data_IF_682517150316
#
_entry.id   IF_682517150316
#
_cell.length_a   1.000
_cell.length_b   1.000
_cell.length_c   1.000
_cell.angle_alpha   90.00
_cell.angle_beta   90.00
_cell.angle_gamma   90.00
#
_symmetry.space_group_name_H-M   'P 1'
#
loop_
_entity.id
_entity.type
_entity.pdbx_description
1 polymer ?
#
# COMPACT_ATOMS: atom_id res chain seq x y z
N UNK A 1 19.65 -6.86 23.58
CA UNK A 1 18.73 -5.45 24.66
C UNK A 1 17.77 -5.93 25.63
N UNK A 2 18.62 -4.92 27.02
CA UNK A 2 17.78 -5.45 27.98
C UNK A 2 16.17 -5.65 28.05
N UNK A 3 15.41 -6.26 28.68
CA UNK A 3 13.73 -5.80 29.16
C UNK A 3 13.47 -4.54 29.31
N UNK A 4 13.03 -4.15 28.10
CA UNK A 4 12.27 -2.80 27.54
C UNK A 4 10.47 -2.74 28.27
N UNK A 5 10.67 -1.51 29.02
CA UNK A 5 8.88 -1.64 29.45
C UNK A 5 8.41 -0.46 28.62
N UNK A 6 7.63 -0.62 28.61
CA UNK A 6 6.12 0.33 27.74
C UNK A 6 4.50 0.88 29.06
N UNK A 7 5.13 1.62 29.58
CA UNK A 7 3.54 2.13 29.93
C UNK A 7 2.95 2.42 29.15
N UNK A 8 2.30 2.49 28.81
CA UNK A 8 0.98 3.09 27.62
C UNK A 8 -0.25 3.85 28.58
N UNK A 9 -0.86 4.99 29.34
CA UNK A 9 -2.31 5.24 29.55
C UNK A 9 -3.11 5.49 28.50
N UNK A 10 -3.96 4.95 28.44
CA UNK A 10 -5.34 6.33 27.56
C UNK A 10 -6.28 6.01 28.58
N UNK A 11 -6.75 7.56 28.69
CA UNK A 11 -7.87 8.19 29.08
C UNK A 11 -8.81 8.31 27.79
N UNK A 12 -10.20 7.20 28.11
CA UNK A 12 -11.10 7.21 27.15
C UNK A 12 -12.37 8.47 28.28
N UNK A 13 -12.38 9.53 27.71
CA UNK A 13 -13.47 10.11 28.30
C UNK A 13 -15.03 10.21 27.55
N UNK A 14 -15.89 9.19 27.66
CA UNK A 14 -17.04 9.22 27.31
C UNK A 14 -18.12 10.42 27.39
N UNK A 15 -18.12 11.21 26.72
CA UNK A 15 -19.35 12.09 26.79
C UNK A 15 -20.72 11.60 27.05
N UNK A 16 -21.33 11.89 27.91
CA UNK A 16 -22.74 11.48 28.21
C UNK A 16 -23.08 11.46 29.69
N UNK A 17 -22.59 10.65 30.58
CA UNK A 17 -22.86 9.69 31.94
C UNK A 17 -21.91 10.01 32.92
N UNK A 18 -21.28 10.81 33.00
CA UNK A 18 -19.90 11.17 34.03
C UNK A 18 -19.19 9.94 34.74
N UNK A 19 -19.16 8.62 33.99
CA UNK A 19 -18.51 7.68 33.95
C UNK A 19 -16.93 7.78 33.37
N UNK A 20 -15.90 7.77 34.14
CA UNK A 20 -14.69 7.97 33.84
C UNK A 20 -14.29 6.46 33.25
N UNK A 21 -13.47 6.02 31.53
CA UNK A 21 -12.98 5.19 31.84
C UNK A 21 -11.44 5.13 31.81
N UNK A 22 -10.80 4.64 32.19
CA UNK A 22 -9.20 4.66 32.33
C UNK A 22 -8.97 3.46 31.74
N UNK A 23 -8.02 3.04 30.66
CA UNK A 23 -7.94 1.81 30.22
C UNK A 23 -6.11 2.11 30.57
N UNK A 24 -5.63 1.53 31.18
CA UNK A 24 -3.72 0.90 31.60
C UNK A 24 -3.42 -0.24 31.10
N UNK A 25 -2.33 -0.03 29.47
CA UNK A 25 -2.21 -1.48 28.90
C UNK A 25 -0.42 -0.64 29.26
N UNK A 26 -0.01 -2.08 29.76
CA UNK A 26 1.25 -2.86 30.25
C UNK A 26 1.95 -3.71 29.20
N UNK A 27 2.76 -3.15 28.61
CA UNK A 27 3.91 -4.04 27.48
C UNK A 27 4.56 -4.74 28.41
N UNK A 28 4.99 -5.96 28.67
CA UNK A 28 6.10 -6.22 29.19
C UNK A 28 6.73 -7.35 28.06
N UNK A 29 8.15 -7.03 27.95
CA UNK A 29 8.71 -7.75 26.70
C UNK A 29 9.85 -8.31 27.70
N UNK A 30 10.05 -9.81 27.91
CA UNK A 30 10.84 -10.73 28.92
C UNK A 30 12.28 -11.51 28.06
N UNK A 31 12.80 -11.64 27.54
CA UNK A 31 13.99 -12.20 27.12
C UNK A 31 14.19 -13.23 28.77
N UNK A 32 14.34 -14.74 27.94
CA UNK A 32 14.99 -15.46 26.99
C UNK A 32 14.16 -15.99 25.99
N UNK A 33 12.73 -15.95 26.83
CA UNK A 33 11.68 -16.92 26.05
C UNK A 33 10.83 -16.68 25.33
N UNK A 34 10.77 -16.18 24.45
CA UNK A 34 10.17 -15.43 22.81
C UNK A 34 8.94 -15.53 23.47
N UNK A 35 8.50 -14.66 24.74
CA UNK A 35 7.00 -14.13 24.47
C UNK A 35 6.81 -13.13 25.21
N UNK A 36 5.76 -12.74 24.49
CA UNK A 36 4.91 -10.80 25.13
C UNK A 36 4.02 -11.38 25.81
N UNK A 37 4.11 -10.56 27.01
CA UNK A 37 3.43 -10.38 28.22
C UNK A 37 2.34 -9.07 28.11
N UNK A 38 1.36 -9.45 27.41
CA UNK A 38 0.54 -8.31 27.71
C UNK A 38 -0.61 -8.37 29.03
N UNK A 39 -0.29 -6.99 29.64
CA UNK A 39 -1.42 -7.40 30.79
C UNK A 39 -2.28 -5.83 30.37
N UNK A 40 -3.61 -5.98 30.31
CA UNK A 40 -4.69 -5.26 29.85
C UNK A 40 -5.20 -4.57 31.78
N UNK A 41 -5.47 -3.60 32.24
CA UNK A 41 -6.12 -3.53 33.15
C UNK A 41 -6.85 -1.90 33.06
N UNK A 42 -8.51 -2.48 33.17
CA UNK A 42 -9.22 -1.62 32.36
C UNK A 42 -9.70 -0.87 34.19
N UNK A 43 -9.73 0.11 34.25
CA UNK A 43 -9.66 0.76 35.67
C UNK A 43 -11.90 1.65 35.50
N UNK A 44 -12.62 1.28 35.91
CA UNK A 44 -14.02 1.63 35.87
C UNK A 44 -14.38 2.15 36.97
N UNK A 45 -14.62 3.59 36.73
CA UNK A 45 -14.48 4.71 38.07
C UNK A 45 -16.02 5.24 37.91
N UNK A 46 -17.14 5.33 39.05
CA UNK A 46 -18.56 6.28 38.79
C UNK A 46 -18.08 6.62 40.17
N UNK A 47 -18.79 8.31 40.05
CA UNK A 47 -18.99 9.06 41.24
C UNK A 47 -19.40 8.65 42.17
N UNK A 48 -20.39 7.61 41.97
CA UNK A 48 -21.41 6.74 43.06
C UNK A 48 -20.82 5.26 43.69
N UNK A 49 -19.92 4.64 43.05
CA UNK A 49 -19.52 3.24 43.23
C UNK A 49 -17.87 2.82 43.21
N UNK A 50 -17.63 2.18 44.41
CA UNK A 50 -16.00 1.88 44.58
C UNK A 50 -14.94 1.87 43.08
N UNK A 51 -13.99 2.01 43.05
CA UNK A 51 -13.09 2.02 41.64
C UNK A 51 -13.20 0.13 41.36
N UNK A 52 -13.65 -0.49 40.61
CA UNK A 52 -13.15 -1.79 40.01
C UNK A 52 -12.30 -1.93 38.86
N UNK A 53 -11.50 -2.95 39.27
CA UNK A 53 -9.83 -2.97 38.47
C UNK A 53 -10.00 -4.57 37.92
N UNK A 54 -10.28 -4.45 36.81
CA UNK A 54 -9.99 -5.88 35.62
C UNK A 54 -8.85 -5.59 35.36
N UNK A 55 -8.12 -6.91 35.18
CA UNK A 55 -6.94 -7.61 34.66
C UNK A 55 -7.34 -8.69 33.76
N UNK A 56 -6.49 -8.54 33.16
CA UNK A 56 -6.33 -9.74 32.03
C UNK A 56 -4.80 -9.85 31.54
N UNK A 57 -4.11 -11.28 31.84
CA UNK A 57 -3.06 -11.30 30.75
C UNK A 57 -2.96 -12.30 30.22
N UNK A 58 -2.19 -12.06 28.89
CA UNK A 58 -1.97 -12.93 27.43
C UNK A 58 -0.18 -13.01 27.54
N UNK A 59 0.16 -14.51 27.14
CA UNK A 59 1.38 -14.96 26.66
C UNK A 59 1.15 -15.20 25.12
N UNK A 60 1.88 -14.79 24.12
CA UNK A 60 2.08 -14.77 22.87
C UNK A 60 3.76 -14.82 22.91
N UNK A 61 3.66 -16.23 22.37
CA UNK A 61 5.09 -16.62 21.39
C UNK A 61 5.23 -15.80 19.98
N UNK A 62 6.88 -15.92 20.66
CA UNK A 62 7.34 -15.14 19.41
C UNK A 62 8.81 -15.89 19.31
N UNK A 63 8.48 -17.25 17.76
CA UNK A 63 9.60 -17.48 17.41
C UNK A 63 9.19 -18.84 16.37
N UNK A 64 9.13 -19.57 15.19
CA UNK A 64 10.31 -19.19 14.31
C UNK A 64 9.60 -19.68 12.88
N UNK A 65 9.64 -19.14 11.96
CA UNK A 65 9.47 -19.63 10.63
C UNK A 65 8.51 -20.74 9.85
N UNK A 66 7.50 -19.36 8.89
CA UNK A 66 6.86 -20.51 8.15
C UNK A 66 7.39 -21.84 7.25
N UNK A 67 7.40 -22.13 6.90
CA UNK A 67 7.84 -24.30 6.03
C UNK A 67 6.71 -24.33 5.62
N UNK A 68 6.19 -23.76 4.08
CA UNK A 68 5.17 -24.41 3.59
C UNK A 68 5.17 -25.66 3.47
N UNK A 69 4.01 -26.13 4.21
CA UNK A 69 3.03 -27.44 3.84
C UNK A 69 2.32 -28.54 5.23
N UNK A 70 1.30 -28.06 5.68
CA UNK A 70 0.52 -28.54 6.41
C UNK A 70 -1.01 -27.31 6.32
N UNK A 71 -2.25 -28.01 6.18
CA UNK A 71 -3.36 -27.56 6.54
C UNK A 71 -2.99 -27.79 8.16
N UNK A 72 -3.64 -26.90 8.40
CA UNK A 72 -4.35 -27.18 10.17
C UNK A 72 -5.44 -26.58 10.25
N UNK A 73 -6.36 -27.31 10.27
CA UNK A 73 -7.65 -27.67 11.26
C UNK A 73 -7.45 -28.22 12.28
N UNK A 74 -7.14 -27.35 13.39
CA UNK A 74 -8.02 -28.27 14.76
C UNK A 74 -7.23 -26.90 15.82
N UNK A 75 -8.17 -26.18 16.28
CA UNK A 75 -7.94 -25.76 17.75
C UNK A 75 -9.12 -25.61 18.44
N UNK A 76 -9.99 -27.10 19.14
CA UNK A 76 -10.79 -26.70 19.61
C UNK A 76 -11.16 -25.94 21.22
N UNK A 77 -12.02 -24.86 20.92
CA UNK A 77 -12.55 -24.50 22.54
C UNK A 77 -13.00 -25.70 23.19
N UNK A 78 -12.67 -25.80 24.68
CA UNK A 78 -12.99 -27.04 25.90
C UNK A 78 -14.31 -26.04 26.15
N UNK A 79 -15.96 -26.27 25.97
CA UNK A 79 -16.60 -26.20 26.86
C UNK A 79 -17.21 -27.46 26.71
N UNK A 80 -17.15 -27.56 28.60
CA UNK A 80 -17.80 -29.10 28.64
C UNK A 80 -19.83 -28.46 29.14
N UNK A 81 -20.10 -29.27 28.37
CA UNK A 81 -21.89 -29.24 28.86
C UNK A 81 -22.18 -30.67 28.45
N UNK A 82 -22.32 -31.75 29.26
CA UNK A 82 -22.97 -32.93 28.55
C UNK A 82 -24.21 -33.12 27.69
N UNK A 83 -24.38 -33.87 26.86
CA UNK A 83 -25.52 -34.48 27.11
C UNK A 83 -25.40 -36.23 26.04
N UNK A 84 -25.48 -36.93 26.11
CA UNK A 84 -25.32 -38.14 25.07
C UNK A 84 -26.19 -38.76 24.06
N UNK A 85 -26.09 -38.75 22.97
CA UNK A 85 -26.97 -39.49 21.92
C UNK A 85 -25.90 -39.91 20.98
N UNK A 86 -26.45 -41.71 20.58
CA UNK A 86 -25.44 -42.38 19.48
C UNK A 86 -25.74 -42.03 18.23
N UNK A 87 -24.61 -42.16 17.45
CA UNK A 87 -24.30 -42.92 16.60
C UNK A 87 -25.18 -43.30 15.13
N UNK A 88 -24.36 -43.08 13.74
CA UNK A 88 -24.59 -43.82 12.90
C UNK A 88 -24.09 -43.10 11.63
N UNK A 89 -23.04 -44.04 11.22
CA UNK A 89 -22.18 -43.68 9.76
C UNK A 89 -23.20 -44.28 8.53
N UNK A 90 -23.07 -43.27 8.07
CA UNK A 90 -23.57 -43.59 6.15
C UNK A 90 -23.35 -42.77 5.11
N UNK A 91 -22.41 -43.64 4.56
CA UNK A 91 -21.66 -42.95 3.34
C UNK A 91 -22.35 -43.43 2.17
N UNK A 92 -22.40 -42.09 1.21
CA UNK A 92 -22.93 -42.56 -0.24
C UNK A 92 -22.51 -41.61 -1.06
N UNK A 93 -22.90 -41.62 -2.73
CA UNK A 93 -21.66 -41.21 -3.57
C UNK A 93 -21.98 -39.97 -4.29
N UNK A 94 -20.89 -39.27 -4.65
CA UNK A 94 -20.67 -38.15 -5.84
C UNK A 94 -20.96 -38.66 -6.98
N UNK A 95 -22.20 -37.98 -7.68
CA UNK A 95 -22.58 -38.41 -8.95
C UNK A 95 -22.46 -37.15 -10.16
N UNK A 96 -21.22 -37.31 -10.88
CA UNK A 96 -21.04 -36.17 -11.86
C UNK A 96 -21.97 -36.18 -13.12
N UNK A 97 -22.77 -35.08 -12.77
CA UNK A 97 -23.18 -34.64 -14.61
C UNK A 97 -22.17 -33.16 -14.98
N UNK A 98 -22.02 -33.81 -16.41
CA UNK A 98 -21.60 -32.52 -17.04
C UNK A 98 -22.70 -31.66 -17.56
N UNK A 99 -22.46 -30.74 -17.87
CA UNK A 99 -23.81 -29.79 -18.43
C UNK A 99 -22.53 -28.74 -19.41
N UNK A 100 -22.87 -28.95 -20.83
CA UNK A 100 -22.56 -28.25 -21.91
C UNK A 100 -23.30 -26.70 -21.48
N UNK A 101 -22.24 -25.41 -21.19
CA UNK A 101 -22.43 -24.18 -21.02
C UNK A 101 -22.10 -23.33 -22.11
N UNK A 102 -24.01 -23.09 -22.66
CA UNK A 102 -23.38 -22.22 -23.74
C UNK A 102 -23.16 -20.29 -23.48
N UNK A 103 -22.42 -20.08 -24.37
CA UNK A 103 -20.86 -18.19 -24.04
C UNK A 103 -22.03 -17.34 -23.96
N UNK A 104 -23.28 -17.54 -23.24
CA UNK A 104 -24.10 -16.34 -23.57
C UNK A 104 -24.31 -15.24 -21.74
N UNK A 105 -23.83 -16.22 -20.63
CA UNK A 105 -23.96 -15.54 -19.64
C UNK A 105 -22.55 -15.03 -19.39
N UNK A 106 -21.27 -15.55 -19.83
CA UNK A 106 -20.40 -14.28 -19.46
C UNK A 106 -20.09 -13.08 -20.09
N UNK A 107 -20.76 -12.72 -21.05
CA UNK A 107 -20.48 -11.42 -22.15
C UNK A 107 -21.61 -10.92 -21.20
N UNK A 108 -22.94 -10.99 -20.70
CA UNK A 108 -23.74 -10.15 -20.40
C UNK A 108 -23.10 -9.64 -18.29
N UNK A 109 -22.37 -10.68 -18.26
CA UNK A 109 -21.94 -10.87 -16.27
C UNK A 109 -21.07 -9.05 -16.63
N UNK A 110 -20.20 -9.68 -17.76
CA UNK A 110 -18.85 -8.71 -18.12
C UNK A 110 -19.40 -7.58 -18.40
N UNK A 111 -20.40 -7.41 -18.65
CA UNK A 111 -20.80 -5.57 -19.70
C UNK A 111 -21.60 -4.99 -18.20
N UNK A 112 -22.25 -6.05 -17.10
CA UNK A 112 -22.47 -5.58 -16.48
C UNK A 112 -21.81 -4.82 -15.12
N UNK A 113 -20.77 -5.87 -14.99
CA UNK A 113 -19.61 -5.66 -14.33
C UNK A 113 -18.81 -4.19 -14.73
N UNK A 114 -18.72 -3.87 -15.37
CA UNK A 114 -18.28 -2.99 -16.39
C UNK A 114 -19.01 -1.52 -16.23
N UNK A 115 -20.16 -1.64 -15.99
CA UNK A 115 -21.50 -0.40 -16.04
C UNK A 115 -21.14 -0.44 -14.71
N UNK A 116 -21.74 -1.17 -13.60
CA UNK A 116 -21.01 -0.94 -12.35
C UNK A 116 -20.17 0.00 -12.33
N UNK A 117 -18.68 -0.69 -12.42
CA UNK A 117 -17.40 -0.06 -12.35
C UNK A 117 -17.29 1.62 -13.08
N UNK A 118 -17.76 1.63 -14.13
CA UNK A 118 -18.05 2.98 -14.52
C UNK A 118 -19.22 4.00 -13.58
N UNK A 119 -20.56 3.24 -13.37
CA UNK A 119 -21.20 4.33 -12.87
C UNK A 119 -20.40 4.54 -11.23
N UNK A 120 -19.35 3.83 -10.33
CA UNK A 120 -18.99 3.94 -9.24
C UNK A 120 -17.93 5.29 -9.63
N UNK A 121 -17.24 5.43 -10.64
CA UNK A 121 -16.19 6.26 -11.03
C UNK A 121 -17.06 7.13 -11.15
N UNK A 122 -18.30 7.53 -12.03
CA UNK A 122 -18.33 8.67 -12.24
C UNK A 122 -19.23 9.46 -11.05
N UNK A 123 -19.75 8.78 -9.89
CA UNK A 123 -20.12 9.01 -9.01
C UNK A 123 -19.34 9.52 -7.58
N UNK A 124 -18.32 9.47 -8.15
CA UNK A 124 -16.69 9.47 -7.24
C UNK A 124 -16.31 10.93 -7.01
N UNK A 125 -15.98 11.09 -5.43
CA UNK A 125 -15.41 12.51 -5.52
C UNK A 125 -14.05 12.80 -5.55
N UNK A 126 -12.91 11.85 -5.51
CA UNK A 126 -11.63 11.77 -5.60
C UNK A 126 -11.28 12.97 -6.82
N UNK A 127 -12.09 12.84 -7.92
CA UNK A 127 -11.74 14.40 -8.57
C UNK A 127 -12.53 15.32 -8.24
N UNK A 128 -11.11 16.63 -8.02
CA UNK A 128 -12.16 18.06 -7.81
C UNK A 128 -10.53 18.93 -8.27
N UNK A 129 -11.56 20.11 -8.56
CA UNK A 129 -10.88 21.42 -9.42
C UNK A 129 -9.68 21.70 -8.04
N UNK A 130 -8.59 21.43 -8.73
CA UNK A 130 -6.86 22.02 -7.75
C UNK A 130 -6.59 23.64 -8.51
N UNK A 131 -7.01 24.56 -7.83
CA UNK A 131 -6.18 26.06 -7.97
C UNK A 131 -4.98 25.68 -8.48
N UNK A 132 -4.84 26.59 -9.66
CA UNK A 132 -3.37 26.67 -10.74
C UNK A 132 -1.72 27.14 -9.88
N UNK A 133 -2.21 27.84 -8.69
CA UNK A 133 -1.42 28.09 -8.13
C UNK A 133 -0.77 27.25 -7.02
N UNK A 134 -1.03 25.92 -6.87
CA UNK A 134 -0.85 24.91 -6.00
C UNK A 134 0.14 23.98 -6.89
N UNK A 135 0.89 23.51 -6.55
CA UNK A 135 1.84 22.32 -6.96
C UNK A 135 1.34 20.99 -7.59
N UNK A 136 1.86 20.41 -8.26
CA UNK A 136 1.05 18.64 -8.44
C UNK A 136 1.96 17.94 -7.78
N UNK A 137 2.02 18.07 -6.21
CA UNK A 137 2.38 17.81 -5.36
C UNK A 137 1.47 17.53 -4.16
N UNK A 138 1.17 15.96 -4.19
CA UNK A 138 -0.06 15.60 -3.27
C UNK A 138 0.68 15.00 -2.14
N UNK A 139 -0.06 15.12 -1.16
CA UNK A 139 0.63 14.68 0.63
C UNK A 139 -0.40 15.17 1.71
N UNK A 140 -0.88 14.08 2.52
CA UNK A 140 -1.84 14.61 3.64
C UNK A 140 -1.02 14.03 4.75
N UNK A 141 -1.05 14.69 5.92
CA UNK A 141 -0.27 14.71 7.21
C UNK A 141 -0.52 13.35 7.46
N UNK A 142 -2.24 12.88 7.15
CA UNK A 142 -2.83 11.72 7.61
C UNK A 142 -1.80 10.64 6.64
N UNK A 143 -0.82 10.43 5.86
CA UNK A 143 -0.36 9.39 5.11
C UNK A 143 0.80 8.95 5.84
N UNK A 144 1.39 9.59 7.09
CA UNK A 144 2.53 8.90 8.19
C UNK A 144 1.47 8.07 9.26
N UNK A 145 1.85 6.75 9.15
CA UNK A 145 1.13 6.19 10.17
C UNK A 145 1.98 5.91 11.50
N UNK A 146 1.54 6.63 12.22
CA UNK A 146 2.33 6.79 14.10
C UNK A 146 0.84 6.37 15.04
N UNK A 147 1.22 4.82 15.17
CA UNK A 147 -0.11 4.40 16.23
C UNK A 147 0.75 3.59 17.41
N UNK A 148 0.59 4.10 18.83
CA UNK A 148 1.09 3.58 20.00
C UNK A 148 2.40 3.11 19.79
N UNK A 149 3.77 3.17 18.89
CA UNK A 149 5.10 3.10 19.14
C UNK A 149 5.08 1.69 18.14
N UNK A 150 3.62 1.20 17.36
CA UNK A 150 4.05 -0.19 16.25
C UNK A 150 5.02 0.37 15.17
N UNK A 151 4.66 1.65 14.88
CA UNK A 151 5.58 2.05 13.83
C UNK A 151 7.32 1.76 13.46
N UNK A 152 7.74 1.39 15.21
CA UNK A 152 8.97 1.29 15.47
C UNK A 152 9.86 -0.53 14.97
N UNK A 153 8.14 -1.13 14.68
CA UNK A 153 8.45 -2.23 15.41
C UNK A 153 8.36 -2.78 13.89
N UNK A 154 8.21 -2.19 12.77
CA UNK A 154 8.53 -2.53 11.03
C UNK A 154 9.31 -1.94 10.37
N UNK A 155 10.47 -2.87 9.65
CA UNK A 155 10.93 -1.97 8.53
C UNK A 155 11.24 -1.04 7.65
N UNK A 156 9.87 -0.91 7.36
CA UNK A 156 8.78 0.00 6.57
C UNK A 156 9.04 1.30 7.38
N UNK A 157 9.41 2.33 7.30
CA UNK A 157 9.10 3.77 7.98
C UNK A 157 7.96 4.41 7.66
N UNK A 158 7.21 4.06 8.12
CA UNK A 158 5.72 4.72 7.99
C UNK A 158 5.61 6.45 8.31
N UNK A 159 6.25 6.64 8.53
CA UNK A 159 6.50 8.22 8.43
C UNK A 159 7.55 9.15 7.31
N UNK A 160 7.81 8.28 6.91
CA UNK A 160 8.57 8.55 5.70
C UNK A 160 8.02 9.94 4.75
N UNK A 161 6.83 9.74 4.46
CA UNK A 161 6.02 10.59 3.84
C UNK A 161 6.13 12.43 4.16
N UNK A 162 6.16 12.51 5.39
CA UNK A 162 5.89 13.84 6.55
C UNK A 162 7.65 14.22 6.28
N UNK A 163 8.94 13.44 6.43
CA UNK A 163 10.14 13.58 6.12
C UNK A 163 10.19 14.60 5.02
N UNK A 164 9.69 13.82 3.79
CA UNK A 164 10.02 14.24 2.67
C UNK A 164 9.67 15.74 2.28
N UNK A 165 8.30 15.65 2.40
CA UNK A 165 7.91 17.20 2.69
C UNK A 165 8.42 18.22 3.34
N UNK A 166 8.76 17.79 4.43
CA UNK A 166 10.12 18.60 5.51
C UNK A 166 11.35 19.32 4.64
N UNK A 167 11.91 18.11 4.09
CA UNK A 167 13.29 18.04 3.51
C UNK A 167 12.70 19.41 2.16
N UNK A 168 11.82 19.35 1.51
CA UNK A 168 11.62 19.77 0.37
C UNK A 168 11.12 21.55 0.76
N UNK A 169 10.62 21.70 2.04
CA UNK A 169 10.39 23.02 2.66
C UNK A 169 11.36 23.66 2.75
N UNK A 170 12.41 22.69 3.95
CA UNK A 170 13.91 23.35 4.10
C UNK A 170 14.65 23.32 3.10
N UNK A 171 14.51 23.21 2.06
CA UNK A 171 15.15 23.41 1.17
C UNK A 171 14.76 24.92 0.37
N UNK A 172 13.77 24.95 0.59
CA UNK A 172 13.48 26.38 0.02
C UNK A 172 12.75 26.01 -1.36
N UNK A 173 12.27 24.72 -1.42
CA UNK A 173 11.43 24.68 -2.84
C UNK A 173 9.80 24.54 -2.71
N UNK A 174 9.16 23.78 -1.83
CA UNK A 174 8.16 23.97 -1.59
C UNK A 174 7.38 25.04 -0.16
N UNK A 175 6.46 25.64 -0.02
CA UNK A 175 5.29 26.12 0.58
C UNK A 175 4.60 25.26 1.15
N UNK A 176 4.08 24.75 2.34
CA UNK A 176 2.88 23.79 2.90
C UNK A 176 1.17 24.19 2.49
N UNK A 177 1.73 25.43 2.55
CA UNK A 177 0.27 26.25 1.85
C UNK A 177 0.38 25.49 -0.36
N UNK A 178 1.11 25.46 -0.64
CA UNK A 178 1.32 24.27 -2.43
C UNK A 178 0.80 23.95 -2.29
N UNK A 179 1.40 22.22 -0.78
CA UNK A 179 0.86 21.15 -1.28
C UNK A 179 -0.98 20.80 -1.34
N UNK A 180 -1.21 19.89 -1.90
CA UNK A 180 -2.72 19.48 -2.30
C UNK A 180 -2.80 18.48 -1.44
N UNK A 181 -3.99 18.51 -0.37
CA UNK A 181 -4.32 17.42 -0.25
C UNK A 181 -5.52 16.42 -0.79
N UNK A 182 -5.11 15.44 -0.62
CA UNK A 182 -6.26 14.09 -1.35
C UNK A 182 -7.27 13.75 -0.55
N UNK A 183 -8.23 13.40 -0.94
CA UNK A 183 -9.54 12.99 -0.11
C UNK A 183 -9.57 11.19 -0.17
N UNK A 184 -9.89 10.87 1.12
CA UNK A 184 -9.86 9.49 1.17
C UNK A 184 -11.09 8.51 0.28
N UNK A 185 -10.35 7.66 -0.36
CA UNK A 185 -11.10 6.90 -0.90
C UNK A 185 -12.15 6.30 -0.46
N UNK A 186 -13.33 5.98 -0.28
CA UNK A 186 -15.09 5.65 0.22
C UNK A 186 -14.56 3.73 -0.65
N UNK A 187 -15.43 3.54 0.25
CA UNK A 187 -15.94 1.88 -0.23
C UNK A 187 -16.20 1.98 -1.60
N UNK A 188 -17.12 2.49 -1.97
CA UNK A 188 -17.38 2.37 -3.46
C UNK A 188 -16.42 2.77 -4.79
N UNK A 189 -15.44 3.32 -3.89
CA UNK A 189 -14.66 4.15 -4.51
C UNK A 189 -13.40 2.70 -5.16
N UNK A 190 -13.18 2.06 -3.59
CA UNK A 190 -12.48 0.75 -3.62
C UNK A 190 -13.34 -0.42 -4.89
N UNK A 191 -14.13 -0.28 -4.39
CA UNK A 191 -15.18 -1.40 -5.34
C UNK A 191 -15.03 -0.96 -6.71
N UNK A 192 -14.24 -0.64 -7.27
CA UNK A 192 -13.99 0.16 -8.54
C UNK A 192 -13.04 -0.87 -9.15
N UNK A 193 -12.11 -1.59 -8.18
CA UNK A 193 -10.91 -3.04 -8.21
C UNK A 193 -11.58 -3.97 -7.34
N UNK A 194 -11.29 -3.63 -6.13
CA UNK A 194 -11.34 -4.53 -5.13
C UNK A 194 -12.63 -5.79 -5.25
N UNK A 195 -12.95 -7.02 -5.04
CA UNK A 195 -14.47 -7.33 -4.05
C UNK A 195 -14.62 -7.41 -2.80
N UNK A 196 -16.35 -6.88 -2.80
CA UNK A 196 -16.70 -7.30 -1.92
C UNK A 196 -16.14 -7.75 -0.82
N UNK A 197 -16.16 -9.24 -0.62
CA UNK A 197 -15.52 -10.03 -0.27
C UNK A 197 -13.97 -9.55 0.20
N UNK A 198 -12.91 -9.28 -0.57
CA UNK A 198 -11.80 -8.58 0.25
C UNK A 198 -11.67 -7.07 1.31
N UNK A 199 -12.91 -6.82 0.84
CA UNK A 199 -13.48 -5.43 1.78
C UNK A 199 -13.66 -5.92 3.04
N UNK A 200 -14.43 -6.84 3.23
CA UNK A 200 -14.67 -7.49 4.22
C UNK A 200 -13.92 -7.63 4.95
N UNK A 201 -12.92 -8.43 4.23
CA UNK A 201 -11.91 -8.98 4.72
C UNK A 201 -10.83 -8.06 5.87
N UNK A 202 -10.89 -6.91 5.30
CA UNK A 202 -10.13 -5.96 5.93
C UNK A 202 -10.77 -5.35 7.79
N UNK A 203 -11.72 -6.22 7.64
CA UNK A 203 -12.81 -5.74 9.16
C UNK A 203 -12.17 -6.38 10.47
N UNK A 204 -11.40 -7.62 9.99
CA UNK A 204 -10.76 -8.61 10.52
C UNK A 204 -8.85 -7.84 10.96
N UNK A 205 -9.01 -7.66 12.48
CA UNK A 205 -7.42 -6.88 12.45
C UNK A 205 -6.49 -7.66 12.18
N UNK A 206 -6.70 -9.37 12.11
CA UNK A 206 -5.43 -10.39 11.98
C UNK A 206 -5.17 -10.09 10.61
N UNK A 207 -6.19 -10.06 9.33
CA UNK A 207 -5.77 -10.06 8.36
C UNK A 207 -4.92 -8.75 7.82
N UNK A 208 -5.56 -7.53 8.76
CA UNK A 208 -4.45 -6.10 8.19
C UNK A 208 -3.11 -6.44 8.65
N UNK A 209 -3.32 -7.19 10.00
CA UNK A 209 -1.66 -7.37 10.65
C UNK A 209 -0.82 -8.59 9.95
N UNK A 210 -1.71 -9.24 8.80
CA UNK A 210 -0.35 -10.01 8.00
C UNK A 210 -0.21 -9.16 6.46
N UNK A 211 -1.00 -8.33 6.11
CA UNK A 211 -0.90 -7.57 4.73
C UNK A 211 0.47 -6.78 5.07
N UNK A 212 -0.04 -5.91 6.19
CA UNK A 212 0.88 -4.68 6.98
C UNK A 212 2.10 -5.80 7.57
N UNK A 213 2.17 -7.14 7.44
CA UNK A 213 3.28 -7.80 8.27
C UNK A 213 3.75 -6.75 9.78
N UNK A 214 2.28 -6.70 10.43
CA UNK A 214 2.87 -6.09 12.01
C UNK A 214 2.04 -6.89 12.93
N UNK A 215 2.75 -8.25 13.46
CA UNK A 215 1.41 -8.82 14.09
C UNK A 215 1.04 -8.70 15.63
N UNK A 216 1.71 -7.54 15.84
CA UNK A 216 0.65 -6.65 16.96
C UNK A 216 -0.58 -6.22 16.92
N UNK A 217 -0.36 -5.68 15.47
CA UNK A 217 -2.08 -5.00 15.04
C UNK A 217 -3.18 -5.84 14.93
N UNK A 218 -3.08 -7.50 15.18
CA UNK A 218 -3.49 -8.33 15.05
C UNK A 218 -4.80 -8.22 16.32
N UNK A 219 -3.83 -7.67 17.32
CA UNK A 219 -4.69 -7.47 19.18
C UNK A 219 -5.37 -6.08 18.73
N UNK A 220 -5.18 -5.33 18.06
CA UNK A 220 -5.64 -3.77 18.19
C UNK A 220 -7.06 -4.29 17.74
N UNK A 221 -8.23 -3.65 18.53
CA UNK A 221 -9.59 -3.47 18.22
C UNK A 221 -10.16 -2.51 16.07
N UNK A 222 -10.53 -3.56 15.49
CA UNK A 222 -10.23 -3.34 14.23
C UNK A 222 -10.95 -2.00 13.80
N UNK A 223 -11.91 -0.97 14.73
CA UNK A 223 -12.35 0.55 14.94
C UNK A 223 -10.95 1.60 14.69
N UNK A 224 -9.85 0.83 15.28
CA UNK A 224 -8.47 1.52 15.44
C UNK A 224 -7.78 1.19 14.45
N UNK A 225 -7.50 0.16 14.17
CA UNK A 225 -7.24 -0.39 13.13
C UNK A 225 -7.37 0.19 11.87
N UNK A 226 -8.66 0.64 11.48
CA UNK A 226 -9.38 1.13 10.43
C UNK A 226 -8.90 3.01 10.45
N UNK A 227 -9.19 3.63 11.52
CA UNK A 227 -8.83 4.84 11.85
C UNK A 227 -7.31 5.29 11.58
N UNK A 228 -6.18 4.20 12.01
CA UNK A 228 -4.88 4.73 12.26
C UNK A 228 -4.17 4.07 11.53
N UNK A 229 -4.61 2.64 10.73
CA UNK A 229 -4.02 2.20 9.81
C UNK A 229 -4.41 2.31 7.93
N UNK A 230 -5.98 1.51 8.55
CA UNK A 230 -6.59 1.56 7.01
C UNK A 230 -7.15 3.31 6.44
N UNK A 231 -7.11 4.07 7.21
CA UNK A 231 -7.57 5.24 6.50
C UNK A 231 -6.35 5.96 6.26
N UNK A 232 -4.99 5.97 6.60
CA UNK A 232 -3.95 6.08 5.92
C UNK A 232 -3.62 5.86 4.50
N UNK A 233 -3.94 4.41 4.72
CA UNK A 233 -3.76 3.65 2.99
C UNK A 233 -4.56 4.58 1.86
N UNK A 234 -5.93 4.53 2.34
CA UNK A 234 -7.11 5.21 1.87
C UNK A 234 -6.88 6.73 1.42
N UNK A 235 -6.50 7.34 2.16
CA UNK A 235 -5.84 8.60 1.36
C UNK A 235 -5.26 8.65 0.66
N UNK A 236 -4.32 7.89 0.65
CA UNK A 236 -2.91 7.51 0.23
C UNK A 236 -4.06 7.08 -1.62
N UNK A 237 -4.68 6.00 -1.65
CA UNK A 237 -5.38 5.74 -2.84
C UNK A 237 -5.80 7.16 -3.49
N UNK A 238 -6.48 7.73 -2.86
CA UNK A 238 -7.29 9.06 -3.35
C UNK A 238 -6.29 10.13 -3.72
N UNK A 239 -5.08 10.00 -3.12
CA UNK A 239 -3.75 11.13 -3.57
C UNK A 239 -3.30 10.31 -5.16
N UNK A 240 -3.43 8.90 -5.27
CA UNK A 240 -2.90 8.34 -6.47
C UNK A 240 -3.57 8.87 -7.67
N UNK A 241 -5.29 8.54 -7.00
CA UNK A 241 -6.45 8.97 -8.27
C UNK A 241 -6.16 9.83 -8.52
N UNK A 242 -6.17 11.54 -7.73
CA UNK A 242 -5.87 12.40 -7.86
C UNK A 242 -4.64 13.01 -8.53
N UNK A 243 -3.80 12.44 -8.57
CA UNK A 243 -2.31 12.67 -9.37
C UNK A 243 -2.31 12.05 -10.97
N UNK A 244 -3.95 11.26 -11.10
CA UNK A 244 -3.30 11.33 -12.72
C UNK A 244 -3.80 12.43 -13.50
N UNK A 245 -5.44 12.85 -12.62
CA UNK A 245 -6.10 14.23 -13.00
C UNK A 245 -5.04 15.16 -13.22
N UNK A 246 -4.47 15.61 -11.89
CA UNK A 246 -3.52 16.77 -12.48
C UNK A 246 -2.06 16.39 -13.23
N UNK A 247 -1.23 15.08 -13.41
CA UNK A 247 -0.75 14.97 -14.66
C UNK A 247 -1.19 14.71 -15.78
N UNK A 248 -2.45 14.99 -16.24
CA UNK A 248 -2.99 14.76 -17.53
C UNK A 248 -3.43 16.43 -17.59
N UNK A 249 -3.51 17.23 -16.54
CA UNK A 249 -3.90 18.73 -17.19
C UNK A 249 -2.81 19.59 -16.81
N UNK A 250 -1.82 18.95 -16.30
CA UNK A 250 -0.30 19.61 -15.97
C UNK A 250 1.03 19.01 -16.44
N UNK A 251 1.15 17.90 -17.17
CA UNK A 251 2.28 17.00 -17.49
C UNK A 251 2.64 16.13 -16.56
N UNK A 252 2.43 16.54 -15.52
CA UNK A 252 2.65 15.63 -14.36
C UNK A 252 2.41 15.95 -13.17
N UNK A 253 2.24 15.15 -11.51
CA UNK A 253 2.29 14.74 -10.97
C UNK A 253 3.13 13.68 -9.89
N UNK A 254 3.20 13.90 -8.29
CA UNK A 254 3.55 13.06 -7.62
C UNK A 254 2.98 13.13 -6.50
N UNK A 255 2.38 11.70 -6.00
CA UNK A 255 1.95 11.80 -4.69
C UNK A 255 3.50 11.13 -3.82
N UNK A 256 3.18 11.77 -2.41
CA UNK A 256 4.27 11.67 -1.79
C UNK A 256 4.05 10.42 -0.58
N UNK A 257 3.77 8.85 -1.24
CA UNK A 257 2.90 7.72 -0.73
C UNK A 257 2.59 6.70 -2.37
N UNK A 258 1.98 6.09 -2.04
CA UNK A 258 0.73 5.27 -3.14
C UNK A 258 1.76 4.13 -3.44
N UNK A 259 2.09 3.50 -4.23
CA UNK A 259 2.63 2.48 -5.31
C UNK A 259 2.43 1.35 -4.53
N UNK A 260 0.98 0.98 -4.29
CA UNK A 260 0.95 -0.12 -3.49
C UNK A 260 1.34 -1.34 -4.54
N UNK A 261 2.21 -1.86 -5.35
CA UNK A 261 2.17 -2.84 -6.12
C UNK A 261 1.76 -4.01 -6.17
N UNK A 262 2.19 -4.80 -4.95
CA UNK A 262 1.64 -5.82 -4.11
C UNK A 262 0.08 -6.40 -4.04
N UNK A 263 -0.95 -5.13 -4.29
CA UNK A 263 -2.00 -5.39 -3.68
C UNK A 263 -2.98 -5.57 -4.97
N UNK A 264 -3.44 -6.90 -5.05
CA UNK A 264 -4.46 -6.51 -6.32
C UNK A 264 -5.86 -6.87 -5.98
N UNK A 265 -7.07 -7.10 -6.81
CA UNK A 265 -8.70 -6.30 -6.66
C UNK A 265 -8.94 -7.77 -5.40
N UNK A 266 -8.21 -9.12 -5.40
CA UNK A 266 -8.51 -10.14 -4.44
C UNK A 266 -7.62 -10.08 -3.24
N UNK A 267 -6.62 -9.46 -3.13
CA UNK A 267 -5.31 -9.66 -2.16
C UNK A 267 -4.92 -8.37 -2.04
N UNK A 268 -4.67 -8.23 -0.85
CA UNK A 268 -3.52 -7.17 -0.36
C UNK A 268 -1.88 -8.42 0.61
N UNK A 269 -0.79 -7.72 0.44
CA UNK A 269 0.50 -8.07 0.61
C UNK A 269 1.34 -7.79 0.44
N UNK A 270 2.89 -7.35 1.08
CA UNK A 270 3.92 -7.22 0.68
C UNK A 270 3.81 -5.19 1.09
N UNK A 271 2.88 -4.99 2.66
CA UNK A 271 2.43 -3.90 3.32
C UNK A 271 1.41 -3.01 1.82
N UNK A 272 0.84 -3.90 1.23
CA UNK A 272 -0.08 -3.45 0.28
C UNK A 272 -1.46 -3.70 0.69
N UNK A 273 -2.34 -2.64 1.15
CA UNK A 273 -3.60 -3.19 1.20
C UNK A 273 -4.82 -2.55 0.45
N UNK A 274 -4.58 -2.08 -0.11
CA UNK A 274 -5.47 -1.55 -2.04
C UNK A 274 -4.46 -1.02 -2.49
N UNK A 275 -5.16 -1.60 -4.43
CA UNK A 275 -5.12 -1.75 -5.52
C UNK A 275 -4.23 -0.19 -5.79
N UNK A 276 -3.89 0.38 -5.79
CA UNK A 276 -4.19 2.53 -5.87
C UNK A 276 -3.39 2.57 -7.14
N UNK A 277 -2.78 1.56 -7.63
CA UNK A 277 -2.37 1.94 -9.05
C UNK A 277 -3.64 1.22 -9.89
N UNK A 278 -3.92 0.32 -9.90
CA UNK A 278 -4.94 -0.16 -10.40
C UNK A 278 -6.32 0.30 -10.49
N UNK A 279 -6.52 0.96 -10.03
CA UNK A 279 -7.63 1.78 -9.06
C UNK A 279 -7.90 3.36 -9.81
N UNK A 280 -6.18 3.73 -10.08
CA UNK A 280 -5.34 4.78 -10.37
C UNK A 280 -5.95 4.55 -11.51
N UNK A 281 -5.25 3.93 -12.49
CA UNK A 281 -5.86 2.89 -14.33
C UNK A 281 -7.09 3.29 -14.25
N UNK A 282 -8.37 2.12 -13.78
CA UNK A 282 -9.51 2.38 -13.88
C UNK A 282 -9.89 3.71 -13.86
N UNK A 283 -9.98 4.56 -13.14
CA UNK A 283 -10.40 6.10 -12.66
C UNK A 283 -10.03 6.57 -13.81
N UNK A 284 -8.63 6.83 -14.06
CA UNK A 284 -7.85 6.95 -15.94
C UNK A 284 -8.85 7.04 -16.74
N UNK A 285 -8.96 5.59 -17.08
CA UNK A 285 -9.65 5.02 -18.39
C UNK A 285 -11.32 5.62 -18.57
N UNK A 286 -11.70 5.91 -17.15
CA UNK A 286 -13.10 6.50 -17.17
C UNK A 286 -13.50 7.94 -17.04
N UNK A 287 -12.46 8.61 -16.77
CA UNK A 287 -12.57 10.00 -16.57
C UNK A 287 -11.47 10.38 -17.01
N UNK A 288 -10.48 10.27 -17.92
CA UNK A 288 -9.59 11.52 -18.55
C UNK A 288 -9.45 10.94 -19.90
N UNK A 289 -10.14 9.99 -20.50
CA UNK A 289 -10.65 9.60 -21.65
C UNK A 289 -9.10 9.17 -22.56
N UNK A 290 -8.44 8.35 -21.22
CA UNK A 290 -7.25 7.62 -21.63
C UNK A 290 -7.32 6.07 -21.78
N UNK A 291 -6.80 5.78 -22.92
CA UNK A 291 -7.22 4.17 -23.36
C UNK A 291 -6.03 3.60 -23.19
N UNK A 292 -4.78 4.29 -22.82
CA UNK A 292 -3.33 3.77 -23.71
C UNK A 292 -2.62 4.20 -21.84
N UNK A 293 -2.17 2.99 -21.02
CA UNK A 293 -1.30 3.75 -19.88
C UNK A 293 -0.14 2.26 -19.77
N UNK A 294 1.10 3.07 -19.87
CA UNK A 294 2.52 2.65 -19.48
C UNK A 294 2.63 2.87 -18.28
N UNK A 295 3.13 1.55 -17.04
CA UNK A 295 3.45 1.18 -15.72
C UNK A 295 4.49 1.04 -16.00
N UNK A 296 5.74 1.84 -15.24
CA UNK A 296 6.88 1.94 -14.70
C UNK A 296 7.34 1.21 -14.03
N UNK A 297 7.46 0.36 -13.58
CA UNK A 297 7.91 -0.32 -11.74
C UNK A 297 9.41 -0.78 -12.34
N UNK A 298 9.55 0.49 -10.72
CA UNK A 298 11.25 0.34 -10.90
C UNK A 298 11.41 0.18 -9.18
N UNK A 299 10.83 -0.23 -8.49
CA UNK A 299 10.83 -0.98 -6.65
C UNK A 299 11.60 -1.76 -7.30
N UNK A 300 12.47 -2.50 -5.97
CA UNK A 300 13.58 -3.31 -6.27
C UNK A 300 12.32 -4.71 -6.47
N UNK A 301 11.27 -4.80 -5.57
CA UNK A 301 10.03 -5.92 -5.96
C UNK A 301 9.41 -6.10 -7.10
N UNK A 302 9.19 -7.10 -7.59
CA UNK A 302 7.85 -7.44 -8.17
C UNK A 302 6.54 -7.25 -8.02
N UNK A 303 5.75 -6.10 -8.76
CA UNK A 303 4.93 -5.28 -9.00
C UNK A 303 3.39 -6.64 -9.31
N UNK A 304 3.84 -7.79 -8.20
CA UNK A 304 2.61 -8.66 -8.58
C UNK A 304 0.77 -8.45 -8.27
N UNK A 305 0.92 -7.55 -8.03
CA UNK A 305 -0.76 -6.84 -7.84
C UNK A 305 -1.12 -6.51 -9.25
N UNK A 306 -0.63 -5.42 -9.95
CA UNK A 306 -1.00 -5.09 -10.80
C UNK A 306 -0.62 -5.67 -12.35
N UNK A 307 -0.12 -6.73 -12.04
CA UNK A 307 0.23 -7.67 -13.14
C UNK A 307 -0.82 -8.11 -12.97
N UNK A 308 -1.62 -8.79 -12.08
CA UNK A 308 -2.80 -9.71 -12.01
C UNK A 308 -4.06 -9.00 -12.62
N UNK A 309 -4.13 -7.84 -12.26
CA UNK A 309 -5.07 -6.60 -12.44
C UNK A 309 -5.60 -6.89 -13.52
N UNK A 310 -4.43 -6.06 -14.31
CA UNK A 310 -4.21 -6.29 -15.81
C UNK A 310 -4.23 -7.26 -16.43
N UNK A 311 -3.70 -8.70 -16.45
CA UNK A 311 -3.11 -9.91 -17.32
C UNK A 311 -3.47 -9.86 -18.49
N UNK A 312 -5.15 -9.45 -19.05
CA UNK A 312 -5.57 -9.85 -20.42
C UNK A 312 -5.59 -8.44 -20.67
N UNK A 313 -5.50 -6.97 -20.15
CA UNK A 313 -5.82 -6.09 -20.94
C UNK A 313 -4.69 -4.75 -21.35
N UNK A 314 -5.21 -5.39 -22.84
CA UNK A 314 -3.79 -4.95 -23.82
C UNK A 314 -4.00 -3.37 -23.57
N UNK A 315 -5.08 -2.62 -22.80
CA UNK A 315 -4.79 -0.96 -22.79
C UNK A 315 -3.33 -1.01 -21.65
N UNK A 316 -2.82 -1.41 -21.33
CA UNK A 316 -1.72 -1.52 -19.70
C UNK A 316 -0.68 -2.34 -20.79
N UNK A 317 0.48 -1.35 -20.57
CA UNK A 317 1.51 -1.77 -20.73
C UNK A 317 3.04 -2.00 -19.39
N UNK A 318 3.22 -2.87 -18.80
CA UNK A 318 3.84 -3.20 -17.97
C UNK A 318 5.40 -3.56 -17.93
N UNK A 319 6.01 -2.22 -17.96
CA UNK A 319 7.46 -2.15 -17.81
C UNK A 319 7.86 -2.67 -16.25
N UNK A 320 8.55 -3.59 -15.50
CA UNK A 320 8.68 -4.24 -14.49
C UNK A 320 10.67 -4.98 -14.34
N UNK A 321 11.03 -3.62 -13.63
CA UNK A 321 12.67 -4.10 -13.38
C UNK A 321 12.66 -4.32 -11.82
N UNK A 322 12.79 -5.75 -11.80
CA UNK A 322 12.77 -5.85 -10.01
C UNK A 322 13.94 -6.83 -10.18
N UNK A 323 14.37 -7.03 -8.87
CA UNK A 323 15.09 -8.41 -8.26
C UNK A 323 14.79 -9.63 -8.32
N UNK A 324 14.93 -10.75 -9.03
CA UNK A 324 14.41 -12.21 -8.81
C UNK A 324 14.24 -12.82 -7.96
N UNK A 325 15.37 -12.81 -6.70
CA UNK A 325 16.11 -13.74 -6.04
C UNK A 325 14.88 -12.80 -4.05
N UNK A 326 13.79 -11.90 -4.97
CA UNK A 326 13.19 -11.64 -3.62
C UNK A 326 12.00 -11.54 -3.73
N UNK A 327 11.24 -11.61 -2.97
CA UNK A 327 9.56 -11.20 -2.49
C UNK A 327 9.09 -11.03 -3.54
N UNK A 328 8.25 -11.19 -4.38
CA UNK A 328 7.10 -11.94 -3.93
C UNK A 328 7.23 -13.55 -4.38
N UNK A 329 8.30 -13.94 -5.43
CA UNK A 329 8.31 -15.32 -5.94
C UNK A 329 7.02 -15.53 -6.51
N UNK A 330 6.71 -14.65 -7.27
CA UNK A 330 4.83 -14.63 -8.08
C UNK A 330 4.72 -14.82 -9.58
N UNK A 331 5.72 -16.14 -10.04
CA UNK A 331 5.80 -16.43 -11.35
C UNK A 331 4.62 -16.69 -12.45
N UNK A 332 3.30 -16.38 -11.60
CA UNK A 332 2.75 -16.66 -12.52
C UNK A 332 2.02 -15.45 -13.09
N UNK A 333 2.03 -14.26 -12.02
CA UNK A 333 1.79 -13.09 -11.95
C UNK A 333 2.82 -12.20 -13.32
N UNK A 334 4.09 -12.79 -12.84
CA UNK A 334 5.32 -12.74 -14.13
C UNK A 334 4.81 -12.87 -15.68
N UNK A 335 4.36 -13.74 -15.72
CA UNK A 335 3.63 -13.88 -17.17
C UNK A 335 3.01 -12.66 -18.04
N UNK A 336 2.10 -11.99 -17.32
CA UNK A 336 1.42 -10.28 -17.50
C UNK A 336 2.14 -9.28 -17.66
N UNK A 337 3.22 -9.37 -17.50
CA UNK A 337 4.88 -8.59 -17.57
C UNK A 337 4.92 -8.40 -18.89
N UNK A 338 5.02 -6.78 -19.97
CA UNK A 338 4.93 -6.81 -21.06
C UNK A 338 6.38 -6.83 -21.35
N UNK A 339 7.41 -6.38 -20.45
CA UNK A 339 8.68 -6.18 -20.27
C UNK A 339 9.19 -6.55 -19.16
N UNK A 340 9.97 -7.66 -19.10
CA UNK A 340 10.76 -7.64 -17.71
C UNK A 340 12.07 -7.55 -17.77
N UNK A 341 13.08 -6.77 -16.64
CA UNK A 341 14.02 -6.41 -16.99
C UNK A 341 15.01 -7.17 -15.22
N UNK A 342 15.34 -8.44 -15.36
CA UNK A 342 15.73 -8.92 -13.61
C UNK A 342 17.11 -8.32 -13.33
N UNK A 343 17.53 -7.84 -12.46
CA UNK A 343 18.52 -7.51 -11.69
C UNK A 343 19.05 -7.64 -10.96
N UNK A 344 19.93 -8.58 -11.30
CA UNK A 344 20.46 -9.66 -9.77
C UNK A 344 20.89 -8.45 -8.25
N UNK A 345 20.85 -9.09 -7.42
CA UNK A 345 21.07 -9.26 -6.21
C UNK A 345 22.82 -8.52 -6.11
N UNK A 346 23.10 -7.17 -5.56
CA UNK A 346 24.37 -6.54 -5.70
C UNK A 346 24.62 -5.80 -7.17
N UNK A 347 23.62 -5.75 -8.14
CA UNK A 347 23.81 -4.51 -9.29
C UNK A 347 23.79 -3.23 -8.58
N UNK A 348 24.99 -2.74 -9.74
CA UNK A 348 25.43 -1.82 -9.31
C UNK A 348 24.93 -0.20 -9.97
N UNK A 349 24.85 0.81 -9.38
CA UNK A 349 24.17 1.92 -10.06
C UNK A 349 24.69 2.15 -11.76
N UNK A 350 26.01 1.78 -12.14
CA UNK A 350 26.44 1.97 -13.77
C UNK A 350 25.67 1.15 -14.30
N UNK A 351 25.19 -0.29 -13.64
CA UNK A 351 24.73 -1.60 -14.45
C UNK A 351 23.06 -0.97 -14.47
N UNK A 352 22.57 -0.74 -13.69
CA UNK A 352 21.44 -0.33 -13.87
C UNK A 352 20.54 0.50 -14.39
N UNK A 353 21.02 1.56 -14.27
CA UNK A 353 20.65 2.66 -15.21
C UNK A 353 21.66 2.54 -16.84
N UNK A 354 22.34 1.19 -17.19
CA UNK A 354 22.29 1.22 -18.79
C UNK A 354 21.07 -0.38 -19.01
N UNK A 355 20.71 -0.52 -17.69
CA UNK A 355 19.65 -1.61 -17.56
C UNK A 355 18.34 -1.12 -18.25
N UNK A 356 18.03 0.13 -17.57
CA UNK A 356 16.75 1.36 -17.65
C UNK A 356 17.08 1.98 -18.71
N UNK A 357 18.32 2.60 -19.06
CA UNK A 357 18.21 2.95 -20.29
C UNK A 357 17.93 1.99 -21.57
N UNK A 358 17.91 0.73 -21.74
CA UNK A 358 17.67 0.00 -22.53
C UNK A 358 16.52 -0.62 -22.66
N UNK A 359 15.29 -0.51 -21.55
CA UNK A 359 14.46 -1.08 -21.16
C UNK A 359 13.74 0.56 -21.60
N UNK A 360 13.90 1.41 -21.43
CA UNK A 360 13.07 2.73 -21.73
C UNK A 360 13.04 2.64 -23.41
N UNK A 361 14.24 2.26 -23.93
CA UNK A 361 14.31 2.26 -25.58
C UNK A 361 13.10 1.30 -26.22
N UNK A 362 13.48 0.44 -25.14
CA UNK A 362 12.32 -0.72 -26.52
C UNK A 362 11.24 -0.78 -25.72
N UNK A 363 10.69 -0.24 -24.56
CA UNK A 363 9.12 0.65 -24.35
C UNK A 363 8.98 1.47 -25.33
N UNK A 364 9.72 2.46 -25.42
CA UNK A 364 9.11 3.38 -26.25
C UNK A 364 8.78 2.85 -28.11
N UNK A 365 9.00 1.82 -28.42
CA UNK A 365 9.14 1.34 -29.86
C UNK A 365 7.58 0.44 -29.83
N UNK A 366 7.71 -0.12 -28.35
CA UNK A 366 6.71 -0.92 -28.04
C UNK A 366 5.20 -0.41 -27.94
N UNK A 367 5.10 0.49 -27.28
CA UNK A 367 3.76 0.74 -27.04
C UNK A 367 3.80 2.46 -26.61
N UNK A 368 2.62 2.98 -27.28
CA UNK A 368 2.30 4.58 -27.38
C UNK A 368 1.55 5.04 -25.46
N UNK A 369 1.95 4.55 -24.42
CA UNK A 369 1.06 5.38 -23.97
C UNK A 369 0.29 6.94 -23.81
N UNK A 370 -0.52 7.35 -22.92
CA UNK A 370 -1.03 8.48 -22.62
C UNK A 370 -1.29 8.90 -21.55
N UNK A 371 -0.75 7.89 -20.74
CA UNK A 371 -0.19 8.15 -18.97
C UNK A 371 0.71 7.24 -18.75
N UNK A 372 1.76 7.65 -17.88
CA UNK A 372 2.68 6.99 -17.39
C UNK A 372 2.44 6.54 -15.85
N UNK A 373 2.21 5.35 -15.51
CA UNK A 373 2.47 5.62 -14.15
C UNK A 373 3.66 4.83 -13.29
N UNK A 374 4.29 5.98 -12.61
CA UNK A 374 5.75 5.44 -12.04
C UNK A 374 6.23 5.30 -10.76
N UNK A 375 6.57 4.05 -10.45
CA UNK A 375 6.46 3.27 -9.44
C UNK A 375 7.81 3.21 -8.75
N UNK A 376 7.97 4.52 -8.35
CA UNK A 376 9.49 5.05 -7.69
C UNK A 376 10.11 4.60 -6.37
N UNK A 377 10.19 3.32 -6.09
CA UNK A 377 10.23 2.55 -5.32
C UNK A 377 12.34 2.72 -4.59
N UNK A 378 12.42 3.13 -3.63
CA UNK A 378 13.85 3.77 -3.16
C UNK A 378 14.42 2.31 -2.30
N UNK A 379 14.10 1.52 -2.49
CA UNK A 379 14.84 -0.10 -2.21
C UNK A 379 15.55 -0.60 -2.58
N UNK A 380 15.95 -0.38 -4.07
CA UNK A 380 16.76 -0.26 -4.88
C UNK A 380 18.03 0.23 -4.35
N UNK A 381 18.34 0.88 -3.09
CA UNK A 381 19.62 2.20 -2.69
C UNK A 381 20.32 1.24 -1.68
N UNK A 382 21.54 1.45 -1.99
CA UNK A 382 22.57 0.75 -1.43
C UNK A 382 22.37 0.09 0.14
N UNK A 383 22.25 -0.48 0.72
CA UNK A 383 22.24 -0.41 2.56
C UNK A 383 21.00 -0.92 2.39
N UNK A 384 19.95 -0.60 1.40
CA UNK A 384 18.32 -1.20 1.51
C UNK A 384 18.34 -2.46 2.44
N UNK A 385 17.30 -2.65 3.51
CA UNK A 385 17.30 -4.60 3.68
C UNK A 385 16.32 -5.44 2.97
N UNK A 386 15.84 -4.83 2.14
CA UNK A 386 15.11 -6.21 1.47
C UNK A 386 15.06 -5.78 0.17
N UNK A 387 15.72 -4.79 -0.85
CA UNK A 387 16.14 -4.85 -1.96
C UNK A 387 17.34 -5.71 -2.75
N UNK A 388 18.24 -5.62 -1.81
CA UNK A 388 19.57 -6.60 -1.91
C UNK A 388 19.77 -5.92 -3.46
N UNK A 389 20.14 -4.76 -3.82
CA UNK A 389 20.54 -4.08 -4.79
C UNK A 389 21.81 -2.74 -4.25
N UNK A 390 22.69 -2.55 -5.22
CA UNK A 390 23.75 -1.16 -4.89
C UNK A 390 23.59 -0.12 -5.54
N UNK A 391 22.52 0.38 -5.69
CA UNK A 391 22.41 1.61 -6.29
C UNK A 391 22.50 3.03 -5.22
N UNK A 392 23.34 3.69 -5.85
CA UNK A 392 23.86 5.02 -4.94
C UNK A 392 22.28 6.00 -4.63
N UNK A 393 22.74 7.04 -3.80
CA UNK A 393 21.74 7.90 -3.99
C UNK A 393 21.49 9.08 -5.02
N UNK A 394 22.95 9.33 -5.78
CA UNK A 394 22.56 10.23 -6.79
C UNK A 394 22.03 9.08 -7.81
N UNK A 395 22.53 7.86 -8.04
CA UNK A 395 21.99 6.82 -9.27
C UNK A 395 20.00 6.64 -9.03
N UNK A 396 19.64 6.84 -7.93
CA UNK A 396 18.41 7.03 -7.39
C UNK A 396 17.88 8.37 -8.54
N UNK A 397 18.27 9.26 -7.92
CA UNK A 397 18.07 10.78 -8.75
C UNK A 397 18.10 10.69 -10.26
N UNK A 398 19.64 10.19 -11.25
CA UNK A 398 19.43 9.83 -12.25
C UNK A 398 18.19 8.92 -12.82
N UNK A 399 18.12 7.77 -11.98
CA UNK A 399 17.07 6.76 -12.49
C UNK A 399 15.82 7.92 -12.55
N UNK A 400 15.33 8.32 -11.88
CA UNK A 400 14.16 8.94 -12.02
C UNK A 400 14.06 10.52 -12.96
N UNK A 401 15.02 11.20 -12.64
CA UNK A 401 15.49 11.64 -14.06
C UNK A 401 15.14 11.42 -15.40
N UNK A 402 15.94 10.11 -15.74
CA UNK A 402 15.78 9.38 -17.14
C UNK A 402 14.21 8.67 -17.47
N UNK A 403 13.23 8.59 -16.24
CA UNK A 403 11.78 8.26 -16.74
C UNK A 403 10.98 9.77 -17.00
N UNK A 404 11.66 10.46 -16.12
CA UNK A 404 11.17 12.04 -16.58
C UNK A 404 11.15 12.11 -17.53
N UNK A 405 12.69 12.69 -17.79
CA UNK A 405 13.37 12.77 -19.56
C UNK A 405 12.15 11.88 -20.97
N UNK A 406 12.50 10.79 -20.38
CA UNK A 406 11.25 9.70 -21.42
C UNK A 406 10.06 10.02 -21.45
N UNK A 407 9.64 10.64 -20.33
CA UNK A 407 8.05 10.92 -20.44
C UNK A 407 7.72 12.48 -21.43
N UNK A 408 8.44 13.42 -20.76
CA UNK A 408 8.80 14.57 -21.24
C UNK A 408 9.30 14.69 -22.81
N UNK A 409 9.74 13.90 -23.34
CA UNK A 409 10.24 14.59 -24.50
C UNK A 409 9.43 13.09 -25.52
N UNK A 410 8.65 12.66 -25.11
CA UNK A 410 7.15 12.20 -25.79
C UNK A 410 5.70 12.96 -24.97
N UNK A 411 5.96 13.69 -24.69
CA UNK A 411 5.28 14.73 -24.26
C UNK A 411 3.72 13.97 -22.97
N UNK A 412 4.02 12.79 -22.81
CA UNK A 412 3.73 11.71 -22.03
C UNK A 412 2.96 12.43 -20.85
N UNK A 413 1.99 12.79 -19.99
CA UNK A 413 1.54 12.64 -18.75
C UNK A 413 1.92 11.66 -17.81
N UNK A 414 2.70 12.12 -16.67
CA UNK A 414 3.42 11.59 -15.74
C UNK A 414 3.08 11.45 -14.53
N UNK A 415 2.61 10.18 -13.48
CA UNK A 415 2.08 10.35 -12.43
C UNK A 415 3.82 9.59 -11.02
N UNK A 416 4.10 10.11 -10.16
CA UNK A 416 5.34 8.94 -9.88
C UNK A 416 4.55 9.16 -8.53
N UNK A 417 4.90 7.57 -7.84
CA UNK A 417 4.46 7.09 -7.00
C UNK A 417 5.72 6.82 -5.97
N UNK A 418 5.90 7.24 -4.48
CA UNK A 418 7.18 7.19 -4.08
C UNK A 418 7.51 5.52 -3.44
N UNK A 419 6.74 4.63 -3.11
CA UNK A 419 6.43 3.63 -2.71
C UNK A 419 7.48 2.82 -2.00
N UNK A 420 8.28 1.66 -2.11
CA UNK A 420 8.88 0.84 -1.12
C UNK A 420 10.43 2.33 -0.58
N UNK A 421 11.06 1.27 -0.04
CA UNK A 421 12.37 1.57 0.84
C UNK A 421 12.44 2.04 1.78
N UNK A 422 13.38 1.47 2.56
CA UNK A 422 13.01 0.81 4.19
C UNK A 422 14.04 1.25 4.71
N UNK A 423 14.61 1.99 4.18
CA UNK A 423 16.11 2.85 5.04
C UNK A 423 15.53 4.30 5.63
N UNK A 424 15.90 4.82 7.03
CA UNK A 424 15.78 6.18 7.60
C UNK A 424 16.62 6.90 6.59
N UNK A 425 17.33 7.22 5.80
CA UNK A 425 17.89 7.73 4.62
C UNK A 425 16.95 7.79 3.25
N UNK A 426 15.99 6.99 2.82
CA UNK A 426 14.77 6.86 1.74
C UNK A 426 14.05 8.18 1.42
N UNK A 427 13.53 8.74 2.33
CA UNK A 427 13.11 10.05 2.92
C UNK A 427 14.15 11.25 2.05
N UNK A 428 15.19 11.54 2.61
CA UNK A 428 16.08 12.17 1.86
C UNK A 428 16.68 11.96 0.71
N UNK A 429 16.54 10.80 0.38
CA UNK A 429 17.03 10.12 -0.90
C UNK A 429 16.02 10.99 -2.07
N UNK A 430 14.80 10.74 -1.50
CA UNK A 430 13.45 10.47 -2.78
C UNK A 430 13.46 12.51 -2.88
N UNK A 431 13.77 13.25 -1.25
CA UNK A 431 13.36 14.79 -1.36
C UNK A 431 14.27 15.43 -2.55
N UNK A 432 15.72 14.66 -2.63
CA UNK A 432 16.68 15.21 -3.33
C UNK A 432 16.75 14.91 -4.85
N UNK A 433 15.88 13.50 -4.88
CA UNK A 433 15.52 13.22 -6.10
C UNK A 433 14.66 14.30 -7.06
N UNK A 434 12.97 14.66 -6.13
CA UNK A 434 12.54 15.98 -6.60
C UNK A 434 13.36 16.93 -6.66
N UNK A 435 14.01 17.50 -5.68
CA UNK A 435 14.96 18.73 -5.83
C UNK A 435 15.84 18.52 -7.05
N UNK A 436 16.24 17.01 -7.71
CA UNK A 436 17.38 17.38 -8.96
C UNK A 436 16.32 17.36 -10.16
N UNK A 437 14.91 16.93 -10.28
CA UNK A 437 14.05 16.96 -11.13
C UNK A 437 14.01 18.66 -11.65
N UNK A 438 14.08 18.98 -10.24
CA UNK A 438 13.52 20.58 -10.34
C UNK A 438 14.51 21.62 -10.70
N UNK A 439 15.47 21.22 -10.35
CA UNK A 439 16.61 21.93 -10.74
C UNK A 439 17.00 21.61 -11.89
N UNK A 440 16.66 20.47 -12.98
CA UNK A 440 16.57 20.13 -14.42
C UNK A 440 15.36 20.17 -14.88
N UNK A 441 14.50 21.59 -14.38
CA UNK A 441 13.35 21.66 -15.10
C UNK A 441 12.61 20.85 -15.75
N UNK A 442 12.27 19.20 -15.11
CA UNK A 442 11.74 18.65 -15.53
C UNK A 442 10.43 18.71 -14.76
N UNK A 443 10.37 19.49 -13.46
CA UNK A 443 9.34 19.72 -12.72
C UNK A 443 9.53 21.42 -12.29
N UNK A 444 8.49 21.54 -11.89
CA UNK A 444 8.13 23.14 -11.72
C UNK A 444 7.48 23.13 -10.03
N UNK A 445 8.54 23.21 -9.04
CA UNK A 445 8.04 23.65 -7.50
C UNK A 445 7.57 24.85 -7.05
N UNK A 446 8.68 25.67 -7.52
CA UNK A 446 8.70 27.28 -7.79
C UNK A 446 6.98 27.96 -7.43
N UNK A 447 6.78 28.47 -6.38
CA UNK A 447 5.21 28.91 -6.73
C UNK A 447 5.61 30.31 -7.42
N UNK A 448 4.53 30.42 -8.20
CA UNK A 448 4.81 31.82 -9.21
C UNK A 448 4.47 32.57 -7.84
N UNK A 449 5.26 33.73 -7.58
CA UNK A 449 4.71 34.23 -6.95
C UNK A 449 4.30 35.57 -8.06
N UNK A 450 3.05 35.44 -7.69
CA UNK A 450 2.62 36.65 -8.82
C UNK A 450 2.07 38.03 -7.48
#
# INVERSE_FOLDING_TARGET
>A
MGPGRIDVRLAVVASGDGCRKETRVKLMFVPPEGFLILRFSVIKSHPSAPRTLYTCESLVPIHTRFSTSTPINSLAFHQSIGNAYSGSRMATPVSTSGGSGSPRTAAHDNDAGESARRSRILSSKLYFDVPTYKVPLIYSSSYDIAFLGIEKLHPFDSSKWGRICRFLIAEGLLDKKYIIEPLEAKKEDLLVVHSETYLASLKGSFNVATIVEVPPVALVPNCLVDKHVLYPFRKQVGGSILAAKLAKERGWAINIGGGFHHCSAEKGGGFCVYADISLCIYFAFSRLNISRVMIIDLDAHQGNGHEKDFSDDRRVYILDMYNPDIYPFDYEARRYINQKVEVASGTTTSEYLSRLEGALKVAADAFYPELIIYNAGTDILDGDPLGRLKISSDGIAKRDEKVFVFAREREIPLVMLTSGGYMKSSAKVIADSIVNLSKKSLITLESIQK
#
